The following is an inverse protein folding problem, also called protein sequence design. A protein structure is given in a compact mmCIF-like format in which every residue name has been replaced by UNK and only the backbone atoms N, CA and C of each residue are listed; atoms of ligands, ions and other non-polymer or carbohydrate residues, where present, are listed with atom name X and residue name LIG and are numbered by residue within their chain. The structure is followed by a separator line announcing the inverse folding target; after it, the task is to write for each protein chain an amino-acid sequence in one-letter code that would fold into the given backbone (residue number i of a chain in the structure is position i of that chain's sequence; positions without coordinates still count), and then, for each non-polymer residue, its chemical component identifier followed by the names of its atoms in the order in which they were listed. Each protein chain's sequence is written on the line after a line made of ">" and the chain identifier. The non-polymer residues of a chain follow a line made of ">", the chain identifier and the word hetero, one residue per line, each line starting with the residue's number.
data_IF_932895388633
#
_entry.id   IF_932895388633
#
_cell.length_a   1.000
_cell.length_b   1.000
_cell.length_c   1.000
_cell.angle_alpha   90.00
_cell.angle_beta   90.00
_cell.angle_gamma   90.00
#
_symmetry.space_group_name_H-M   'P 1'
#
loop_
_entity.id
_entity.type
_entity.pdbx_description
1 polymer ?
#
# COMPACT_ATOMS: atom_id res chain seq x y z
N UNK A 1 71.13 -35.90 18.77
CA UNK A 1 71.15 -35.35 17.60
C UNK A 1 70.15 -34.36 17.98
N UNK A 2 69.95 -33.04 17.60
CA UNK A 2 69.53 -31.71 17.53
C UNK A 2 68.89 -31.66 16.46
N UNK A 3 67.58 -31.80 15.82
CA UNK A 3 66.72 -30.82 14.84
C UNK A 3 65.21 -30.38 15.84
N UNK A 4 64.96 -29.28 15.64
CA UNK A 4 65.18 -28.28 15.36
C UNK A 4 63.17 -27.76 14.72
N UNK A 5 62.38 -26.77 15.76
CA UNK A 5 61.35 -26.46 15.77
C UNK A 5 61.01 -25.97 14.43
N UNK A 6 59.67 -26.43 13.90
CA UNK A 6 59.27 -25.80 13.04
C UNK A 6 57.85 -24.90 13.61
N UNK A 7 57.60 -24.09 13.80
CA UNK A 7 56.61 -22.66 14.36
C UNK A 7 55.41 -22.37 13.45
N UNK A 8 54.06 -22.81 13.87
CA UNK A 8 53.22 -22.72 13.04
C UNK A 8 53.03 -21.30 12.89
N UNK A 9 52.31 -20.84 11.92
CA UNK A 9 52.06 -19.59 11.58
C UNK A 9 50.82 -19.25 11.66
N UNK A 10 50.24 -18.05 12.19
CA UNK A 10 48.70 -17.78 12.88
C UNK A 10 48.17 -17.63 11.38
N UNK A 11 46.54 -18.38 11.21
CA UNK A 11 45.89 -17.62 10.48
C UNK A 11 44.72 -16.64 10.01
N UNK A 12 45.26 -16.10 8.79
CA UNK A 12 44.87 -14.96 8.44
C UNK A 12 43.24 -14.64 8.99
N UNK A 13 43.12 -13.42 9.76
CA UNK A 13 41.98 -13.10 9.95
C UNK A 13 41.31 -12.46 8.77
N UNK A 14 40.10 -12.76 8.59
CA UNK A 14 39.58 -12.26 7.52
C UNK A 14 38.69 -11.14 7.84
N UNK A 15 39.09 -9.74 7.08
CA UNK A 15 38.64 -8.56 7.47
C UNK A 15 37.62 -7.87 6.78
N UNK A 16 35.81 -8.16 7.90
CA UNK A 16 35.24 -7.25 7.13
C UNK A 16 35.28 -5.90 6.58
N UNK A 17 34.57 -5.61 6.00
CA UNK A 17 34.64 -4.36 5.49
C UNK A 17 33.65 -3.68 5.92
N UNK A 18 34.29 -2.40 7.13
CA UNK A 18 33.27 -1.22 7.52
C UNK A 18 32.92 -0.65 6.66
N UNK A 19 31.24 -0.54 7.28
CA UNK A 19 30.62 0.89 6.01
C UNK A 19 29.91 1.19 7.35
N UNK A 20 30.40 2.49 7.75
CA UNK A 20 30.08 2.81 8.75
C UNK A 20 31.00 5.04 8.18
N UNK A 21 29.37 5.47 7.50
CA UNK A 21 29.33 7.22 7.89
C UNK A 21 28.23 7.78 6.98
N UNK A 22 27.82 7.02 5.72
CA UNK A 22 27.31 8.17 5.11
C UNK A 22 25.50 8.16 4.85
N UNK A 23 25.21 6.65 5.93
CA UNK A 23 23.73 6.53 6.16
C UNK A 23 23.37 7.42 7.73
N UNK A 24 24.03 8.54 7.52
CA UNK A 24 22.89 9.30 8.97
C UNK A 24 22.58 10.44 8.52
N UNK A 25 22.91 11.36 7.04
CA UNK A 25 22.44 12.27 7.17
C UNK A 25 21.04 12.31 6.30
N UNK A 26 20.86 10.70 5.44
CA UNK A 26 19.65 11.01 4.84
C UNK A 26 18.08 10.43 5.12
N UNK A 27 18.37 8.94 6.22
CA UNK A 27 17.61 9.37 7.09
C UNK A 27 17.14 10.54 8.38
N UNK A 28 17.71 11.24 8.75
CA UNK A 28 17.12 12.28 9.49
C UNK A 28 16.58 13.02 8.59
N UNK A 29 16.58 13.58 6.77
CA UNK A 29 15.83 14.79 6.88
C UNK A 29 14.47 13.84 6.47
N UNK A 30 14.87 12.56 5.97
CA UNK A 30 13.58 12.01 5.59
C UNK A 30 12.03 12.26 6.91
N UNK A 31 12.88 11.23 7.75
CA UNK A 31 11.87 11.53 8.90
C UNK A 31 10.90 13.01 9.53
N UNK A 32 12.35 14.22 8.99
CA UNK A 32 11.49 15.99 9.36
C UNK A 32 10.67 16.04 8.50
N UNK A 33 10.97 15.47 6.81
CA UNK A 33 9.60 15.58 6.16
C UNK A 33 8.60 15.08 6.27
N UNK A 34 8.45 13.88 6.51
CA UNK A 34 7.66 13.21 7.28
C UNK A 34 6.76 13.74 8.13
N UNK A 35 7.54 13.70 9.32
CA UNK A 35 6.70 14.81 10.24
C UNK A 35 6.05 15.94 9.97
N UNK A 36 6.56 17.18 8.98
CA UNK A 36 6.34 18.12 8.59
C UNK A 36 5.06 17.74 7.68
N UNK A 37 4.90 16.65 6.80
CA UNK A 37 4.00 16.41 6.14
C UNK A 37 3.08 15.97 7.34
N UNK A 38 3.02 14.96 8.25
CA UNK A 38 1.80 14.76 9.26
C UNK A 38 1.29 16.05 10.14
N UNK A 39 2.06 16.69 10.43
CA UNK A 39 1.92 17.67 11.14
C UNK A 39 1.01 18.95 10.27
N UNK A 40 1.09 18.73 9.03
CA UNK A 40 -0.50 19.78 8.04
C UNK A 40 -1.14 19.11 8.41
N UNK A 41 -1.88 17.96 8.60
CA UNK A 41 -2.65 17.41 8.60
C UNK A 41 -3.06 17.18 10.09
N UNK A 42 -2.60 17.61 11.30
CA UNK A 42 -2.67 17.86 12.91
C UNK A 42 -2.48 16.10 13.28
N UNK A 43 -1.36 15.30 13.02
CA UNK A 43 -1.29 14.18 13.65
C UNK A 43 0.47 13.98 13.43
N UNK A 44 0.96 13.47 14.45
CA UNK A 44 1.79 13.37 14.93
C UNK A 44 2.75 11.70 14.76
N UNK A 45 3.56 11.09 14.58
CA UNK A 45 4.65 9.64 14.58
C UNK A 45 5.20 9.43 16.02
N UNK A 46 4.59 9.01 16.69
CA UNK A 46 4.84 8.18 17.42
C UNK A 46 5.73 6.54 17.36
N UNK A 47 7.29 6.89 17.49
CA UNK A 47 8.27 6.21 17.40
C UNK A 47 7.78 4.74 18.18
N UNK A 48 8.09 3.78 18.05
CA UNK A 48 8.19 2.18 18.70
C UNK A 48 9.35 1.70 18.01
N UNK A 49 9.76 1.02 19.09
CA UNK A 49 10.80 -0.15 18.80
C UNK A 49 11.30 -0.57 17.49
N UNK A 50 11.92 -0.11 16.70
CA UNK A 50 12.68 -0.98 15.58
C UNK A 50 12.58 -2.12 15.68
N UNK A 51 12.27 -3.25 15.82
CA UNK A 51 12.20 -4.89 15.63
C UNK A 51 11.31 -5.38 14.71
N UNK A 52 11.31 -6.59 14.86
CA UNK A 52 10.39 -7.60 13.90
C UNK A 52 8.68 -7.38 14.50
N UNK A 53 8.99 -6.65 15.73
CA UNK A 53 7.28 -6.63 16.56
C UNK A 53 6.67 -5.17 15.91
N UNK A 54 7.40 -4.16 15.08
CA UNK A 54 7.27 -2.84 14.68
C UNK A 54 5.51 -2.85 14.52
N UNK A 55 5.02 -3.49 13.83
CA UNK A 55 3.80 -3.40 13.22
C UNK A 55 2.51 -4.06 14.28
N UNK A 56 3.11 -4.99 15.00
CA UNK A 56 1.85 -5.47 16.38
C UNK A 56 2.22 -4.35 17.53
N UNK A 57 3.92 -3.94 17.58
CA UNK A 57 3.72 -2.43 18.79
C UNK A 57 3.24 -1.18 18.21
N UNK A 58 2.83 -1.15 17.39
CA UNK A 58 2.32 -0.20 16.70
C UNK A 58 0.95 -0.07 16.66
N UNK A 59 0.53 -1.50 16.69
CA UNK A 59 -1.22 -1.96 17.35
C UNK A 59 -1.43 -1.36 18.78
N UNK A 60 -0.33 -2.02 19.45
CA UNK A 60 -0.61 -1.93 20.79
C UNK A 60 -0.74 -0.56 21.52
N UNK A 61 0.80 -0.13 20.67
CA UNK A 61 0.14 1.90 20.81
C UNK A 61 -1.13 1.86 20.54
N UNK A 62 -1.97 1.82 19.38
CA UNK A 62 -2.94 2.53 19.12
C UNK A 62 -4.28 1.95 19.03
N UNK A 63 -4.18 0.69 20.06
CA UNK A 63 -5.38 0.33 20.83
C UNK A 63 -5.37 0.66 22.25
N UNK A 64 -3.88 0.34 23.04
CA UNK A 64 -3.92 0.60 24.83
C UNK A 64 -3.17 1.90 24.96
N UNK A 65 -1.95 2.61 24.41
CA UNK A 65 -1.15 3.35 23.82
C UNK A 65 0.39 2.58 24.94
N UNK A 66 0.14 1.26 24.27
CA UNK A 66 1.45 0.39 25.18
C UNK A 66 2.11 -0.33 23.81
N UNK A 67 3.12 -0.20 23.50
CA UNK A 67 3.79 -0.68 22.72
C UNK A 67 4.36 -2.11 22.87
N UNK A 68 4.29 -2.44 24.31
CA UNK A 68 4.63 -3.73 25.22
C UNK A 68 3.45 -4.66 25.02
N UNK A 69 2.37 -4.81 24.72
CA UNK A 69 1.34 -5.26 24.34
C UNK A 69 1.43 -6.15 22.98
N UNK A 70 2.67 -5.73 22.32
CA UNK A 70 2.75 -6.48 21.14
C UNK A 70 2.09 -8.15 20.77
N UNK A 71 2.79 -8.80 21.61
CA UNK A 71 2.69 -10.09 21.37
C UNK A 71 0.85 -10.66 21.41
N UNK A 72 0.38 -9.98 22.42
CA UNK A 72 -1.32 -10.11 22.31
C UNK A 72 -1.72 -9.90 21.11
N UNK A 73 -1.04 -9.05 20.66
CA UNK A 73 -1.88 -8.48 18.88
C UNK A 73 -1.31 -9.53 18.00
N UNK A 74 -0.31 -9.98 17.86
CA UNK A 74 0.31 -11.44 17.56
C UNK A 74 -0.62 -12.21 17.39
N UNK A 75 -0.76 -12.49 18.53
CA UNK A 75 -1.57 -13.80 19.32
C UNK A 75 -3.05 -14.23 18.42
N UNK A 76 -3.84 -12.74 18.50
CA UNK A 76 -4.70 -12.37 18.32
C UNK A 76 -5.14 -12.51 16.85
N UNK A 77 -3.70 -12.05 16.29
CA UNK A 77 -3.93 -11.75 14.70
C UNK A 77 -3.83 -13.50 13.91
N UNK A 78 -2.76 -14.11 14.55
CA UNK A 78 -2.54 -15.53 14.27
C UNK A 78 -3.94 -16.61 14.29
N UNK A 79 -4.12 -15.86 15.63
CA UNK A 79 -5.44 -16.80 15.95
C UNK A 79 -6.54 -16.98 14.91
N UNK A 80 -7.01 -15.57 14.68
CA UNK A 80 -7.92 -15.63 13.61
C UNK A 80 -7.88 -15.87 12.15
N UNK A 81 -6.44 -15.92 11.46
CA UNK A 81 -5.55 -16.39 10.59
C UNK A 81 -6.30 -17.87 10.54
N UNK A 82 -5.61 -18.64 11.72
CA UNK A 82 -5.89 -20.15 11.95
C UNK A 82 -7.22 -20.69 11.63
N UNK A 83 -8.36 -19.78 12.71
CA UNK A 83 -9.75 -19.79 12.46
C UNK A 83 -10.23 -19.67 11.31
N UNK A 84 -9.77 -18.86 10.48
CA UNK A 84 -10.43 -18.60 8.78
C UNK A 84 -9.64 -19.08 7.67
N UNK A 85 -8.65 -20.25 8.07
CA UNK A 85 -8.04 -20.70 7.08
C UNK A 85 -8.38 -20.72 5.68
N UNK A 86 -9.54 -21.16 5.17
CA UNK A 86 -9.65 -20.94 3.80
C UNK A 86 -9.91 -19.81 3.44
N UNK A 87 -10.12 -18.43 4.19
CA UNK A 87 -9.77 -17.16 3.22
C UNK A 87 -8.29 -16.56 3.29
N UNK A 88 -7.36 -17.00 4.24
CA UNK A 88 -6.06 -16.36 4.30
C UNK A 88 -5.00 -17.80 3.35
N UNK A 89 -5.37 -19.07 3.58
CA UNK A 89 -4.26 -20.05 2.83
C UNK A 89 -4.22 -19.76 1.55
N UNK A 90 -4.88 -19.05 0.65
CA UNK A 90 -4.66 -18.69 -0.33
C UNK A 90 -3.41 -17.62 -0.72
N UNK A 91 -3.40 -17.15 0.62
CA UNK A 91 -2.39 -15.58 0.38
C UNK A 91 -0.53 -16.03 0.83
N UNK A 92 -1.01 -17.58 1.68
CA UNK A 92 0.51 -17.85 1.45
C UNK A 92 0.86 -18.46 0.90
N UNK A 93 2.64 -18.23 0.23
CA UNK A 93 3.46 -19.41 -0.26
C UNK A 93 3.24 -20.87 -0.53
N UNK A 94 2.55 -21.38 -1.90
CA UNK A 94 2.61 -22.94 -2.31
C UNK A 94 3.62 -23.54 -1.41
N UNK A 95 4.95 -23.02 -1.27
CA UNK A 95 5.85 -23.85 -0.46
C UNK A 95 5.92 -23.56 0.63
N UNK A 96 5.05 -23.05 1.48
CA UNK A 96 4.92 -22.93 2.79
C UNK A 96 3.66 -23.61 3.59
N UNK A 97 3.72 -24.96 3.81
CA UNK A 97 2.26 -25.04 4.76
C UNK A 97 2.04 -24.49 5.51
N UNK A 98 0.81 -24.00 5.56
CA UNK A 98 -0.19 -23.00 6.51
C UNK A 98 0.10 -23.20 7.71
N UNK A 99 0.20 -24.51 8.05
CA UNK A 99 0.56 -24.73 9.78
C UNK A 99 1.61 -24.27 10.43
N UNK A 100 2.75 -24.19 9.19
CA UNK A 100 4.09 -24.05 9.85
C UNK A 100 4.21 -21.86 9.28
N UNK A 101 3.47 -21.66 8.28
CA UNK A 101 3.43 -20.06 8.37
C UNK A 101 3.13 -19.56 9.58
N UNK A 102 1.29 -20.32 10.08
CA UNK A 102 1.04 -19.50 11.53
C UNK A 102 2.10 -20.02 12.57
N UNK A 103 2.66 -20.84 13.01
CA UNK A 103 4.17 -21.67 13.79
C UNK A 103 5.26 -20.23 13.55
N UNK A 104 5.41 -19.76 12.19
CA UNK A 104 6.58 -18.85 11.64
C UNK A 104 5.99 -17.19 12.55
N UNK A 105 4.97 -16.96 12.22
CA UNK A 105 4.18 -15.72 12.43
C UNK A 105 3.82 -15.89 13.38
N UNK A 106 3.54 -16.86 14.65
CA UNK A 106 3.86 -16.72 16.11
C UNK A 106 5.06 -16.16 16.42
N UNK A 107 5.93 -16.40 16.11
CA UNK A 107 7.54 -16.20 16.53
C UNK A 107 7.70 -14.81 16.86
N UNK A 108 8.06 -14.54 18.02
CA UNK A 108 8.84 -13.25 18.04
C UNK A 108 9.60 -12.48 17.09
N UNK A 109 9.60 -11.56 16.82
CA UNK A 109 10.45 -11.21 15.80
C UNK A 109 10.11 -11.37 14.54
N UNK A 110 9.01 -11.57 13.86
CA UNK A 110 8.49 -12.33 12.80
C UNK A 110 7.80 -11.20 12.24
N UNK A 111 8.23 -10.44 10.91
CA UNK A 111 7.70 -9.58 11.03
C UNK A 111 6.24 -9.52 9.93
N UNK A 112 5.59 -8.84 10.20
CA UNK A 112 4.15 -9.03 9.88
C UNK A 112 3.97 -8.34 8.09
N UNK A 113 3.30 -8.83 7.23
CA UNK A 113 2.70 -8.47 5.96
C UNK A 113 1.59 -8.25 5.83
N UNK A 114 0.97 -7.82 4.19
CA UNK A 114 -0.08 -7.24 4.22
C UNK A 114 -1.84 -8.25 4.87
N UNK A 115 -1.19 -9.51 4.49
CA UNK A 115 -2.12 -10.38 5.42
C UNK A 115 -2.25 -10.45 6.87
N UNK A 116 -0.96 -9.97 7.32
CA UNK A 116 -1.85 -9.67 9.21
C UNK A 116 -2.52 -8.35 8.82
N UNK A 117 -1.50 -7.68 8.57
CA UNK A 117 -2.27 -6.00 8.44
C UNK A 117 -4.51 -6.40 8.18
N UNK A 118 -4.45 -6.87 7.26
CA UNK A 118 -5.85 -7.39 6.88
C UNK A 118 -6.79 -8.35 7.49
N UNK A 119 -5.91 -9.24 8.74
CA UNK A 119 -6.17 -9.95 9.38
C UNK A 119 -6.28 -8.79 11.10
N UNK A 120 -5.73 -8.63 11.26
CA UNK A 120 -5.50 -7.43 11.86
C UNK A 120 -6.54 -6.13 12.29
N UNK A 121 -7.09 -5.64 10.42
CA UNK A 121 -8.28 -5.03 10.68
C UNK A 121 -9.32 -5.99 11.23
N UNK A 122 -9.73 -7.13 11.15
CA UNK A 122 -10.73 -7.91 10.74
C UNK A 122 -11.26 -7.97 12.58
N UNK A 123 -10.02 -8.64 12.90
CA UNK A 123 -10.03 -8.97 14.56
C UNK A 123 -10.28 -7.99 15.33
N UNK A 124 -9.55 -6.95 15.20
CA UNK A 124 -9.59 -5.56 15.88
C UNK A 124 -10.96 -4.73 15.47
N UNK A 125 -11.75 -4.83 14.89
CA UNK A 125 -12.66 -4.36 14.28
C UNK A 125 -12.66 -2.92 13.58
N UNK A 126 -11.28 -2.76 13.35
CA UNK A 126 -10.78 -1.30 12.77
C UNK A 126 -10.55 -1.11 11.86
N UNK A 127 -10.99 -0.43 10.94
CA UNK A 127 -9.97 0.09 9.44
C UNK A 127 -8.57 0.51 9.88
N UNK A 128 -7.82 0.28 8.75
CA UNK A 128 -6.05 0.75 8.89
C UNK A 128 -6.07 1.82 7.48
N UNK A 129 -5.71 2.90 8.30
CA UNK A 129 -4.87 3.57 6.89
C UNK A 129 -3.00 4.33 7.54
N UNK A 130 -2.32 3.74 6.53
CA UNK A 130 -1.19 3.64 6.15
C UNK A 130 -0.52 5.37 5.44
N UNK A 131 0.12 5.68 6.12
CA UNK A 131 0.80 7.02 5.71
C UNK A 131 2.21 6.68 5.19
N UNK A 132 2.44 7.62 4.21
CA UNK A 132 3.67 7.41 3.37
C UNK A 132 4.40 9.00 3.08
N UNK A 133 5.81 9.20 3.18
CA UNK A 133 6.02 10.26 2.70
C UNK A 133 5.75 10.52 1.59
N UNK A 134 5.74 11.43 0.65
CA UNK A 134 5.07 11.82 -0.37
C UNK A 134 4.37 11.10 -1.52
N UNK A 135 3.69 10.38 -0.83
CA UNK A 135 2.92 9.07 -1.42
C UNK A 135 1.56 9.48 -1.16
N UNK A 136 0.59 8.58 -1.71
CA UNK A 136 -1.27 8.50 -1.53
C UNK A 136 -0.76 7.52 0.12
N UNK A 137 -1.78 8.14 0.59
CA UNK A 137 -2.39 7.39 1.86
C UNK A 137 -2.89 5.51 1.22
N UNK A 138 -2.77 4.67 1.88
CA UNK A 138 -3.25 3.44 1.94
C UNK A 138 -4.05 2.73 3.30
N UNK A 139 -4.99 2.15 2.52
CA UNK A 139 -6.47 1.89 3.15
C UNK A 139 -6.40 0.42 3.14
N UNK A 140 -6.79 0.18 4.80
CA UNK A 140 -7.74 -1.52 4.70
C UNK A 140 -8.84 -1.32 5.53
N UNK A 141 -10.18 -1.17 4.23
CA UNK A 141 -11.24 -0.47 4.86
C UNK A 141 -12.57 -1.98 4.62
N UNK A 142 -12.49 -2.18 5.96
CA UNK A 142 -13.21 -3.66 6.30
C UNK A 142 -14.50 -3.37 7.18
N UNK A 143 -14.80 -2.02 7.61
CA UNK A 143 -16.18 -0.94 8.03
C UNK A 143 -16.89 0.07 7.35
N UNK A 144 -17.71 0.36 7.52
CA UNK A 144 -18.40 1.39 6.98
C UNK A 144 -19.38 2.26 7.88
N UNK A 145 -19.56 3.28 7.68
CA UNK A 145 -20.70 3.64 8.77
C UNK A 145 -19.97 4.92 10.31
N UNK A 146 -20.96 3.87 11.49
CA UNK A 146 -20.15 4.45 12.24
C UNK A 146 -19.11 3.72 12.95
N UNK A 147 -18.60 2.34 12.51
CA UNK A 147 -17.59 1.81 12.64
C UNK A 147 -15.95 2.34 11.91
N UNK A 148 -16.39 3.07 10.46
CA UNK A 148 -15.51 3.67 9.70
C UNK A 148 -14.48 4.92 10.16
N UNK A 149 -15.08 5.31 11.39
CA UNK A 149 -14.33 6.59 12.30
C UNK A 149 -13.37 5.21 13.20
N UNK A 150 -13.80 4.55 13.39
CA UNK A 150 -12.95 3.78 13.89
C UNK A 150 -11.72 2.97 13.37
N UNK A 151 -10.30 3.81 13.61
CA UNK A 151 -9.36 3.51 12.49
C UNK A 151 -8.04 3.51 13.06
N UNK A 152 -7.26 2.68 12.99
CA UNK A 152 -6.11 2.90 13.18
C UNK A 152 -5.18 3.54 12.34
N UNK A 153 -4.27 4.58 12.90
CA UNK A 153 -3.17 4.88 11.81
C UNK A 153 -2.16 4.63 11.85
N UNK A 154 -0.97 4.24 10.95
CA UNK A 154 -0.18 4.40 10.96
C UNK A 154 1.20 4.93 10.38
N UNK A 155 2.20 4.68 10.26
CA UNK A 155 3.45 5.56 9.25
C UNK A 155 4.09 4.16 9.05
N UNK A 156 4.26 4.67 7.64
CA UNK A 156 5.25 3.14 6.85
C UNK A 156 6.65 3.72 6.49
N UNK A 157 7.87 3.43 6.81
CA UNK A 157 9.09 3.82 6.41
C UNK A 157 9.79 2.87 5.83
N UNK A 158 10.50 3.42 4.12
CA UNK A 158 11.75 2.80 4.22
C UNK A 158 11.66 1.07 3.82
N UNK A 159 10.48 0.85 3.47
CA UNK A 159 9.65 -0.22 3.32
C UNK A 159 9.98 -1.51 3.99
N UNK A 160 10.62 -1.13 5.50
CA UNK A 160 10.39 -2.05 6.51
C UNK A 160 10.02 -1.69 7.96
N UNK A 161 9.53 -0.70 7.96
CA UNK A 161 9.37 -0.34 9.38
C UNK A 161 7.89 0.23 10.00
N UNK A 162 6.95 0.44 10.89
CA UNK A 162 5.78 0.68 11.19
C UNK A 162 5.73 1.66 12.13
N UNK A 163 5.52 3.04 12.70
CA UNK A 163 4.92 3.30 13.74
C UNK A 163 3.64 3.77 13.95
N UNK A 164 3.63 4.46 15.21
CA UNK A 164 2.08 4.86 15.60
C UNK A 164 1.79 5.85 14.95
N UNK A 165 0.49 6.26 14.34
CA UNK A 165 0.63 8.22 14.43
C UNK A 165 -0.95 8.36 14.97
N UNK A 166 -0.47 9.24 15.72
CA UNK A 166 -1.79 9.54 16.84
C UNK A 166 -2.27 11.26 15.83
N UNK A 167 -3.40 11.92 16.83
CA UNK A 167 -3.20 13.06 17.07
C UNK A 167 -2.25 14.41 17.69
N UNK A 168 -1.92 14.84 16.84
CA UNK A 168 -1.05 16.18 17.61
C UNK A 168 -1.07 16.39 19.37
N UNK A 169 -2.41 16.53 19.58
CA UNK A 169 -2.57 16.77 21.03
C UNK A 169 -2.57 15.66 21.63
N UNK A 170 -3.00 14.09 21.18
CA UNK A 170 -3.00 13.18 21.65
C UNK A 170 -1.62 12.91 23.05
N UNK A 171 -2.04 12.75 24.25
CA UNK A 171 -0.89 12.52 25.29
C UNK A 171 -0.64 11.73 25.12
N UNK A 172 -0.39 10.00 24.45
CA UNK A 172 -0.24 8.76 24.42
C UNK A 172 -0.45 8.09 25.37
N UNK A 173 -1.75 8.35 26.49
CA UNK A 173 -2.43 7.90 27.63
C UNK A 173 -3.56 7.39 27.49
N UNK A 174 -3.05 5.34 26.85
CA UNK A 174 -3.83 5.07 26.91
C UNK A 174 -4.85 4.78 24.78
N UNK A 175 -5.84 4.08 24.98
CA UNK A 175 -5.66 3.85 22.96
C UNK A 175 -6.12 4.94 22.69
N UNK A 176 -5.66 5.43 21.65
CA UNK A 176 -4.95 6.27 20.28
C UNK A 176 -6.36 7.34 20.23
N UNK A 177 -6.74 8.56 20.52
CA UNK A 177 -8.03 9.41 19.86
C UNK A 177 -8.14 9.28 18.35
N UNK A 178 -9.33 8.50 18.18
CA UNK A 178 -9.43 8.46 16.22
C UNK A 178 -9.40 10.02 15.81
N UNK A 179 -9.01 9.57 14.80
CA UNK A 179 -8.21 10.46 13.75
C UNK A 179 -9.29 10.54 12.65
N UNK A 180 -9.83 12.29 12.64
CA UNK A 180 -10.30 12.20 11.84
C UNK A 180 -9.93 13.22 10.56
N UNK A 181 -9.79 12.64 9.06
CA UNK A 181 -8.81 13.26 8.32
C UNK A 181 -9.98 14.13 6.98
N UNK A 182 -9.94 15.39 7.12
CA UNK A 182 -11.12 16.13 6.25
C UNK A 182 -11.44 15.98 4.99
N UNK A 183 -10.15 15.94 4.14
CA UNK A 183 -9.88 15.36 2.97
C UNK A 183 -10.21 13.87 2.41
N UNK A 184 -10.48 13.15 3.24
CA UNK A 184 -11.18 11.52 2.47
C UNK A 184 -12.66 11.53 3.24
N UNK A 185 -12.91 12.28 3.48
CA UNK A 185 -14.40 12.18 4.26
C UNK A 185 -15.39 11.85 2.83
N UNK A 186 -14.60 11.75 2.12
CA UNK A 186 -14.85 11.98 0.04
C UNK A 186 -15.03 10.20 -0.12
N UNK A 187 -14.12 9.63 0.77
CA UNK A 187 -13.70 8.07 0.19
C UNK A 187 -14.66 7.53 0.66
N UNK A 188 -15.37 7.60 2.17
CA UNK A 188 -16.18 6.68 2.88
C UNK A 188 -17.40 6.98 2.14
N UNK A 189 -17.70 7.90 1.00
CA UNK A 189 -19.22 7.19 0.51
C UNK A 189 -18.77 6.82 -0.78
N UNK A 190 -17.83 6.53 -1.59
CA UNK A 190 -17.24 6.24 -2.76
C UNK A 190 -17.60 4.30 -3.23
N UNK A 191 -17.30 3.78 -1.36
CA UNK A 191 -17.47 2.60 -1.91
C UNK A 191 -18.46 1.66 -1.34
N UNK A 192 -19.79 2.85 -1.36
CA UNK A 192 -21.48 1.88 -1.12
C UNK A 192 -21.68 1.71 -2.16
N UNK A 193 -21.77 1.65 -3.58
CA UNK A 193 -22.17 1.64 -4.95
C UNK A 193 -21.72 0.34 -5.76
N UNK A 194 -21.43 -0.45 -5.23
CA UNK A 194 -20.23 -1.26 -5.76
C UNK A 194 -20.35 -2.97 -5.30
N UNK A 195 -22.17 -2.89 -5.15
CA UNK A 195 -22.51 -4.37 -4.36
C UNK A 195 -24.22 -4.55 -4.52
N UNK A 196 -24.63 -4.16 -4.93
CA UNK A 196 -25.82 -4.67 -5.71
C UNK A 196 -26.69 -4.92 -6.42
N UNK A 197 -26.50 -5.73 -7.48
CA UNK A 197 -27.38 -5.80 -8.75
C UNK A 197 -28.61 -6.57 -8.98
N UNK A 198 -29.69 -7.04 -8.12
CA UNK A 198 -30.45 -7.77 -8.95
C UNK A 198 -31.41 -7.27 -8.99
N UNK A 199 -31.98 -7.68 -10.52
CA UNK A 199 -32.73 -6.82 -11.99
C UNK A 199 -33.70 -6.70 -11.11
N UNK A 200 -34.89 -5.36 -11.58
CA UNK A 200 -36.14 -5.67 -12.39
C UNK A 200 -36.28 -4.32 -13.62
N UNK A 201 -36.85 -4.61 -14.78
CA UNK A 201 -37.49 -3.77 -15.75
C UNK A 201 -38.20 -2.96 -15.95
N UNK A 202 -38.54 -1.99 -16.61
CA UNK A 202 -39.01 -1.78 -17.26
C UNK A 202 -39.40 0.47 -17.69
N UNK A 203 -39.62 0.49 -18.82
CA UNK A 203 -39.99 1.53 -19.61
C UNK A 203 -40.02 2.67 -18.87
N UNK A 204 -39.55 4.16 -19.57
CA UNK A 204 -39.95 4.87 -20.64
C UNK A 204 -39.12 6.23 -20.49
N UNK A 205 -38.93 6.26 -21.84
CA UNK A 205 -38.58 7.69 -22.35
C UNK A 205 -37.73 8.94 -22.17
N UNK A 206 -36.91 8.88 -23.24
CA UNK A 206 -35.73 10.05 -23.85
C UNK A 206 -35.70 11.31 -23.06
N UNK A 207 -34.29 10.97 -22.28
CA UNK A 207 -33.53 12.35 -22.10
C UNK A 207 -32.15 11.73 -21.71
N UNK A 208 -31.43 12.13 -22.80
CA UNK A 208 -29.46 11.93 -22.59
C UNK A 208 -29.34 10.63 -21.29
N UNK A 209 -28.54 9.82 -21.87
CA UNK A 209 -28.35 8.33 -20.99
C UNK A 209 -27.29 8.61 -19.92
N UNK A 210 -26.31 10.04 -19.98
CA UNK A 210 -25.22 10.02 -18.98
C UNK A 210 -25.51 11.16 -18.28
N UNK A 211 -24.88 11.20 -17.40
CA UNK A 211 -24.60 12.32 -16.38
C UNK A 211 -23.60 13.45 -16.83
N UNK A 212 -23.71 14.51 -17.13
CA UNK A 212 -23.12 16.03 -17.17
C UNK A 212 -21.57 15.56 -16.66
N UNK A 213 -21.47 15.47 -15.65
CA UNK A 213 -20.53 15.14 -15.19
C UNK A 213 -19.42 13.72 -15.50
N UNK A 214 -20.23 12.97 -16.06
CA UNK A 214 -19.60 11.50 -16.71
C UNK A 214 -18.54 11.99 -17.91
N UNK A 215 -19.65 12.57 -18.62
CA UNK A 215 -19.02 13.29 -20.18
C UNK A 215 -17.72 14.47 -19.49
N UNK A 216 -17.49 15.47 -18.42
CA UNK A 216 -16.62 16.26 -18.68
C UNK A 216 -15.58 15.50 -18.02
N UNK A 217 -15.71 14.48 -16.96
CA UNK A 217 -14.49 13.39 -16.57
C UNK A 217 -13.79 13.02 -17.72
N UNK A 218 -14.83 12.12 -18.74
CA UNK A 218 -14.34 11.50 -20.13
C UNK A 218 -13.34 12.53 -20.77
N UNK A 219 -14.01 13.85 -21.12
CA UNK A 219 -13.62 14.94 -21.95
C UNK A 219 -12.27 15.29 -20.90
N UNK A 220 -12.08 15.51 -19.92
CA UNK A 220 -10.91 15.91 -19.36
C UNK A 220 -9.82 15.04 -19.06
N UNK A 221 -10.32 13.80 -18.89
CA UNK A 221 -8.96 12.30 -18.92
C UNK A 221 -8.13 11.91 -20.30
N UNK A 222 -9.38 12.63 -21.59
CA UNK A 222 -8.85 12.20 -23.07
C UNK A 222 -8.38 13.03 -23.91
N UNK A 223 -8.76 14.32 -23.66
CA UNK A 223 -8.59 16.26 -24.13
C UNK A 223 -9.54 16.02 -25.06
N UNK A 224 -10.57 15.21 -25.38
CA UNK A 224 -11.61 15.02 -26.29
C UNK A 224 -12.44 16.28 -26.38
N UNK A 225 -12.91 17.25 -27.42
CA UNK A 225 -13.84 18.21 -27.38
C UNK A 225 -15.02 17.88 -27.78
N UNK A 226 -15.06 16.66 -28.11
CA UNK A 226 -16.44 16.09 -29.34
C UNK A 226 -17.55 15.54 -27.73
N UNK A 227 -18.05 15.90 -27.22
CA UNK A 227 -19.13 15.41 -26.72
C UNK A 227 -19.93 14.25 -27.03
N UNK A 228 -20.14 14.33 -28.65
CA UNK A 228 -21.27 13.35 -29.16
C UNK A 228 -20.37 11.83 -29.01
N UNK A 229 -18.76 12.06 -29.29
CA UNK A 229 -17.99 11.22 -29.08
C UNK A 229 -17.70 10.38 -28.09
N UNK A 230 -17.56 11.27 -26.86
CA UNK A 230 -17.53 10.89 -25.67
C UNK A 230 -19.06 10.30 -25.00
N UNK A 231 -19.95 10.96 -25.13
CA UNK A 231 -21.61 10.23 -25.06
C UNK A 231 -21.52 9.02 -25.96
N UNK A 232 -20.78 8.60 -27.11
CA UNK A 232 -21.23 7.13 -27.23
C UNK A 232 -20.44 6.17 -27.01
N UNK A 233 -19.08 6.34 -26.50
CA UNK A 233 -17.97 5.78 -25.94
C UNK A 233 -18.26 5.35 -24.39
N UNK A 234 -18.98 5.96 -23.82
CA UNK A 234 -19.74 5.83 -22.62
C UNK A 234 -21.02 5.24 -22.48
N UNK A 235 -21.67 5.23 -23.65
CA UNK A 235 -22.78 4.05 -24.00
C UNK A 235 -21.92 3.07 -24.45
N UNK A 236 -21.08 2.69 -25.35
CA UNK A 236 -20.23 1.21 -25.56
C UNK A 236 -19.88 0.79 -24.20
N UNK A 237 -19.07 1.39 -22.95
CA UNK A 237 -18.72 1.07 -22.54
C UNK A 237 -19.84 1.13 -20.92
N UNK A 238 -20.90 1.07 -21.33
CA UNK A 238 -22.13 1.14 -19.94
C UNK A 238 -22.13 1.81 -18.64
N UNK A 239 -21.39 2.97 -19.12
CA UNK A 239 -21.06 4.58 -18.62
C UNK A 239 -19.81 4.71 -17.27
N UNK A 240 -19.12 3.70 -17.77
CA UNK A 240 -18.22 3.60 -17.17
C UNK A 240 -17.12 4.39 -17.70
N UNK A 241 -16.70 5.56 -16.43
CA UNK A 241 -15.69 6.30 -16.62
C UNK A 241 -14.24 6.41 -17.12
N UNK A 242 -13.84 5.68 -16.39
CA UNK A 242 -12.49 4.73 -16.56
C UNK A 242 -12.28 3.91 -17.80
N UNK A 243 -12.87 3.36 -18.11
CA UNK A 243 -13.19 2.15 -18.92
C UNK A 243 -12.95 3.11 -20.14
N UNK A 244 -13.84 4.10 -20.35
CA UNK A 244 -13.99 5.27 -21.38
C UNK A 244 -12.84 5.95 -22.21
N UNK A 245 -12.09 6.30 -20.62
CA UNK A 245 -10.79 7.30 -20.71
C UNK A 245 -10.15 6.49 -21.66
N UNK A 246 -9.91 5.03 -20.84
CA UNK A 246 -8.41 4.12 -21.12
C UNK A 246 -8.65 3.62 -22.50
N UNK A 247 -9.73 3.20 -22.90
CA UNK A 247 -10.19 3.28 -24.19
C UNK A 247 -10.05 4.00 -25.71
N UNK A 248 -10.25 5.32 -25.06
CA UNK A 248 -10.18 6.34 -25.79
C UNK A 248 -8.54 6.79 -26.12
N UNK A 249 -7.97 7.01 -24.97
CA UNK A 249 -6.72 6.98 -25.22
C UNK A 249 -6.11 6.10 -26.25
N UNK A 250 -6.35 4.92 -25.66
CA UNK A 250 -5.73 3.54 -26.36
C UNK A 250 -6.17 3.66 -28.12
N UNK A 251 -7.55 4.00 -28.94
CA UNK A 251 -7.41 4.37 -29.79
C UNK A 251 -6.97 5.46 -30.38
N UNK A 252 -6.57 6.54 -29.72
CA UNK A 252 -5.86 7.71 -30.21
C UNK A 252 -4.28 7.59 -30.41
N UNK A 253 -3.89 6.39 -29.68
CA UNK A 253 -2.43 5.60 -29.60
C UNK A 253 -2.29 5.00 -30.77
N UNK A 254 -3.38 4.23 -31.23
CA UNK A 254 -3.93 3.49 -32.97
C UNK A 254 -3.43 4.22 -33.35
N UNK A 255 -4.41 5.29 -34.07
CA UNK A 255 -4.47 6.40 -35.03
C UNK A 255 -3.39 7.17 -35.05
N UNK A 256 -2.43 7.32 -34.16
CA UNK A 256 -0.90 8.08 -34.16
C UNK A 256 -0.24 7.61 -34.74
N UNK A 257 0.19 6.45 -35.66
CA UNK A 257 1.55 5.88 -36.57
C UNK A 257 1.27 5.95 -37.75
N UNK A 258 0.65 6.98 -38.34
CA UNK A 258 0.11 7.18 -39.69
C UNK A 258 1.02 9.20 -39.64
N UNK A 259 1.71 9.51 -40.53
CA UNK A 259 2.68 10.97 -40.96
C UNK A 259 4.03 11.13 -40.21
N UNK A 260 5.05 11.01 -40.25
CA UNK A 260 5.76 12.22 -40.79
C UNK A 260 7.73 11.54 -39.72
N UNK A 261 8.10 11.22 -41.38
CA UNK A 261 9.37 11.23 -41.62
C UNK A 261 10.79 10.84 -40.12
N UNK A 262 11.94 9.71 -40.95
CA UNK A 262 13.21 9.87 -40.93
C UNK A 262 13.80 8.17 -40.84
N UNK A 263 13.91 7.66 -42.06
CA UNK A 263 14.94 6.73 -42.96
C UNK A 263 16.46 7.51 -42.14
N UNK A 264 17.26 6.66 -41.14
CA UNK A 264 18.52 6.71 -41.10
C UNK A 264 18.90 5.50 -40.22
N UNK A 265 19.90 4.83 -41.14
CA UNK A 265 20.93 3.49 -39.99
C UNK A 265 20.14 1.90 -40.93
N UNK A 266 19.92 1.79 -42.14
CA UNK A 266 20.32 0.40 -42.77
C UNK A 266 21.48 0.56 -43.56
N UNK A 267 22.69 0.32 -43.35
CA UNK A 267 23.82 -0.07 -43.99
C UNK A 267 25.09 -0.10 -43.29
N UNK A 268 25.08 -1.48 -42.18
CA UNK A 268 26.66 -1.96 -42.66
C UNK A 268 26.90 -3.34 -43.23
N UNK A 269 27.54 -3.32 -44.24
CA UNK A 269 28.06 -4.01 -45.12
C UNK A 269 28.13 -5.43 -45.13
N UNK A 270 27.72 -6.38 -46.00
CA UNK A 270 28.64 -7.32 -46.14
C UNK A 270 29.88 -7.30 -47.06
N UNK A 271 30.87 -7.72 -46.15
CA UNK A 271 31.63 -8.27 -46.84
C UNK A 271 32.44 -9.45 -46.57
N UNK A 272 32.43 -10.81 -47.34
CA UNK A 272 33.18 -11.64 -47.10
C UNK A 272 34.23 -11.95 -45.81
N UNK A 273 33.92 -13.61 -46.07
CA UNK A 273 34.58 -14.60 -45.80
C UNK A 273 33.90 -16.03 -46.01
N UNK A 274 34.26 -16.59 -47.07
CA UNK A 274 34.53 -18.48 -46.89
C UNK A 274 32.54 -18.32 -48.04
#
# INVERSE_FOLDING_TARGET
>A
MVQKKKKAAPASKARKPKRDAEKKFGKKTNMSEFRAQLDSIGVKIVEVTADGNCFFRAMGDQLEGDEEQHMKYREMVVQYIVKHREEFEPFIEDEVPFDEYCDSMMKDGTWAGNMELQAASLVTRRNICIHMLNSPRWYINNFSGREATNMVHLSYHHGEHYNSVRLTEDTCQGPAIPVVIKTDANVASASINSQTKVKDVEKSSQRSTYDHTSVKLVMAGTGCSNVAVVEHVLEEMDGDVATAIEYMIAERLSLGSDDADGDIYMNYACNESL
#
